data_IF_879502192516
#
_entry.id   IF_879502192516
#
_cell.length_a   1.000
_cell.length_b   1.000
_cell.length_c   1.000
_cell.angle_alpha   90.00
_cell.angle_beta   90.00
_cell.angle_gamma   90.00
#
_symmetry.space_group_name_H-M   'P 1'
#
loop_
_entity.id
_entity.type
_entity.pdbx_description
1 polymer ?
#
# COMPACT_ATOMS: atom_id res chain seq x y z
N UNK A 1 16.80 11.51 -7.45
CA UNK A 1 15.15 11.16 -6.55
C UNK A 1 15.09 9.91 -6.86
N UNK A 2 15.58 8.95 -6.89
CA UNK A 2 15.17 7.67 -6.68
C UNK A 2 15.45 7.02 -5.28
N UNK A 3 16.80 7.54 -5.25
CA UNK A 3 17.90 6.97 -4.12
C UNK A 3 17.33 7.99 -2.55
N UNK A 4 16.38 8.72 -2.99
CA UNK A 4 15.85 9.47 -1.64
C UNK A 4 14.67 9.45 -1.38
N UNK A 5 14.03 8.95 -2.31
CA UNK A 5 12.53 8.62 -2.44
C UNK A 5 12.35 7.67 -2.08
N UNK A 6 12.66 6.25 -2.36
CA UNK A 6 12.65 4.96 -1.87
C UNK A 6 12.95 4.90 -0.66
N UNK A 7 14.36 5.53 -0.25
CA UNK A 7 14.53 5.43 1.51
C UNK A 7 13.39 6.62 2.35
N UNK A 8 12.94 7.18 1.89
CA UNK A 8 11.94 7.60 2.36
C UNK A 8 10.60 6.83 2.71
N UNK A 9 10.33 6.11 1.68
CA UNK A 9 8.91 5.09 1.49
C UNK A 9 8.95 4.26 2.69
N UNK A 10 10.67 3.53 2.47
CA UNK A 10 10.81 2.71 2.91
C UNK A 10 11.21 2.90 4.68
N UNK A 11 11.58 3.62 4.79
CA UNK A 11 11.94 4.03 6.59
C UNK A 11 10.35 4.25 7.02
N UNK A 12 10.05 5.42 6.21
CA UNK A 12 8.60 5.77 7.25
C UNK A 12 7.81 4.72 7.16
N UNK A 13 7.88 3.63 6.48
CA UNK A 13 6.47 2.41 6.63
C UNK A 13 7.76 1.47 7.35
N UNK A 14 8.96 1.60 7.90
CA UNK A 14 10.09 0.47 8.70
C UNK A 14 9.29 1.51 9.71
N UNK A 15 9.68 2.16 10.16
CA UNK A 15 9.55 3.06 11.31
C UNK A 15 8.08 3.11 12.32
N UNK A 16 7.17 3.13 10.99
CA UNK A 16 5.51 3.06 11.64
C UNK A 16 4.89 1.44 11.44
N UNK A 17 5.35 0.55 11.14
CA UNK A 17 5.13 -0.81 11.26
C UNK A 17 3.84 -1.07 10.00
N UNK A 18 4.14 -0.35 9.05
CA UNK A 18 3.38 -0.83 7.72
C UNK A 18 2.23 0.08 7.61
N UNK A 19 2.59 1.89 8.23
CA UNK A 19 2.01 3.05 7.77
C UNK A 19 2.56 4.23 7.60
N UNK A 20 2.82 4.77 6.51
CA UNK A 20 3.19 5.94 6.19
C UNK A 20 2.13 7.47 6.79
N UNK A 21 2.93 8.31 6.63
CA UNK A 21 2.21 9.78 7.23
C UNK A 21 0.24 9.79 6.69
N UNK A 22 0.66 9.96 5.29
CA UNK A 22 -1.07 9.44 4.29
C UNK A 22 -1.61 8.85 5.04
N UNK A 23 -1.22 7.23 4.58
CA UNK A 23 -2.06 6.36 4.98
C UNK A 23 -2.45 6.15 6.83
N UNK A 24 -1.44 7.25 7.17
CA UNK A 24 -2.56 7.61 8.84
C UNK A 24 -3.41 8.31 8.85
N UNK A 25 -3.25 9.24 8.15
CA UNK A 25 -4.39 10.03 8.12
C UNK A 25 -5.95 9.67 6.99
N UNK A 26 -5.57 8.72 6.40
CA UNK A 26 -6.71 7.97 5.69
C UNK A 26 -7.15 6.65 6.68
N UNK A 27 -6.02 6.64 7.94
CA UNK A 27 -6.92 5.70 8.91
C UNK A 27 -6.36 3.99 8.19
N UNK A 28 -5.71 3.76 6.81
CA UNK A 28 -5.54 2.57 6.56
C UNK A 28 -4.46 1.58 6.97
N UNK A 29 -4.14 0.79 7.22
CA UNK A 29 -2.57 -0.12 7.62
C UNK A 29 -2.63 -1.19 6.70
N UNK A 30 -1.01 -1.67 6.68
CA UNK A 30 -0.41 -2.84 5.91
C UNK A 30 -0.63 -3.60 6.99
N UNK A 31 -1.09 -4.92 6.86
CA UNK A 31 -1.44 -6.34 7.83
C UNK A 31 -0.37 -7.43 6.56
N UNK A 32 0.25 -8.16 7.25
CA UNK A 32 1.03 -9.65 6.68
C UNK A 32 -0.35 -10.15 5.94
N UNK A 33 -0.50 -11.36 5.46
CA UNK A 33 -1.28 -12.13 4.55
C UNK A 33 -1.61 -13.03 5.34
N UNK A 34 -0.64 -13.61 5.98
CA UNK A 34 -0.24 -15.11 6.76
C UNK A 34 -1.03 -14.50 8.20
N UNK A 35 -1.13 -13.38 8.88
CA UNK A 35 -1.55 -12.54 9.81
C UNK A 35 -0.01 -12.96 11.27
N UNK A 36 0.89 -12.74 10.47
CA UNK A 36 2.07 -12.76 11.24
C UNK A 36 2.67 -11.35 11.31
N UNK A 37 3.30 -11.03 11.95
CA UNK A 37 4.08 -9.45 12.43
C UNK A 37 4.72 -9.01 11.09
N UNK A 38 3.93 -7.97 10.15
CA UNK A 38 4.62 -7.20 9.25
C UNK A 38 6.37 -7.37 9.00
N UNK A 39 7.02 -8.54 8.22
CA UNK A 39 8.49 -8.03 8.42
C UNK A 39 9.02 -6.87 7.59
N UNK A 40 10.30 -6.93 8.11
CA UNK A 40 10.90 -5.98 7.15
C UNK A 40 11.12 -6.23 5.43
N UNK A 41 11.82 -7.21 5.21
CA UNK A 41 11.33 -7.99 3.66
C UNK A 41 10.11 -7.66 3.20
N UNK A 42 9.13 -7.88 3.63
CA UNK A 42 7.62 -7.35 3.07
C UNK A 42 7.33 -6.25 2.47
N UNK A 43 7.67 -4.91 3.55
CA UNK A 43 7.88 -4.10 3.69
C UNK A 43 8.66 -3.04 2.36
N UNK A 44 9.91 -3.80 2.02
CA UNK A 44 11.01 -3.38 1.21
C UNK A 44 10.42 -4.35 -0.26
N UNK A 45 10.11 -5.07 -0.01
CA UNK A 45 9.89 -5.77 -1.29
C UNK A 45 8.11 -5.36 -2.55
N UNK A 46 7.64 -4.56 -1.24
CA UNK A 46 6.72 -4.39 -2.28
C UNK A 46 7.09 -2.59 -2.71
N UNK A 47 7.97 -2.43 -1.94
CA UNK A 47 7.85 -0.88 -2.16
C UNK A 47 8.77 -0.58 -3.47
N UNK A 48 9.67 -1.27 -3.39
CA UNK A 48 10.68 -1.62 -4.56
C UNK A 48 9.56 -2.39 -5.93
N UNK A 49 8.93 -2.99 -5.62
CA UNK A 49 8.16 -3.20 -6.40
C UNK A 49 7.33 -1.93 -7.17
N UNK A 50 6.66 -1.36 -6.09
CA UNK A 50 6.40 0.03 -6.53
C UNK A 50 6.75 0.94 -7.32
N UNK A 51 8.27 0.93 -7.26
CA UNK A 51 8.98 1.42 -7.95
C UNK A 51 8.64 1.05 -9.45
N UNK A 52 9.54 -0.05 -9.59
CA UNK A 52 9.38 -0.67 -10.82
C UNK A 52 8.06 -0.63 -11.30
N UNK A 53 6.82 -1.20 -10.94
CA UNK A 53 5.73 -0.70 -11.38
C UNK A 53 5.08 0.33 -12.21
N UNK A 54 4.92 1.33 -10.91
CA UNK A 54 4.13 2.82 -11.48
C UNK A 54 5.41 3.45 -11.57
N UNK A 55 6.55 3.61 -11.17
CA UNK A 55 7.12 4.90 -10.60
C UNK A 55 8.67 4.86 -11.97
N UNK A 56 9.34 4.27 -12.47
CA UNK A 56 10.02 3.87 -13.33
C UNK A 56 9.04 4.25 -14.84
N UNK A 57 8.31 4.09 -14.83
CA UNK A 57 7.50 3.76 -16.37
C UNK A 57 6.85 4.87 -16.40
N UNK A 58 6.37 5.84 -15.35
CA UNK A 58 5.87 6.91 -15.69
C UNK A 58 6.54 8.29 -15.90
N UNK A 59 8.04 8.01 -15.05
CA UNK A 59 9.45 8.81 -15.10
C UNK A 59 9.58 8.54 -16.36
N UNK A 60 9.72 7.53 -16.65
CA UNK A 60 10.35 6.98 -18.06
C UNK A 60 9.29 8.03 -19.52
N UNK A 61 7.92 8.01 -19.03
CA UNK A 61 7.01 9.05 -19.65
C UNK A 61 7.28 10.41 -19.89
N UNK A 62 8.00 11.14 -18.49
CA UNK A 62 8.01 12.15 -18.37
C UNK A 62 9.20 12.85 -18.55
N UNK A 63 10.28 11.85 -18.71
CA UNK A 63 11.94 12.41 -18.37
C UNK A 63 12.71 12.08 -19.59
N UNK A 64 12.20 11.16 -20.36
CA UNK A 64 12.87 10.78 -21.49
C UNK A 64 12.49 11.40 -22.60
N UNK A 65 12.99 12.72 -23.63
CA UNK A 65 12.86 13.30 -24.96
C UNK A 65 13.34 12.08 -25.72
N UNK A 66 12.82 12.58 -27.10
CA UNK A 66 12.70 11.65 -28.33
C UNK A 66 12.73 10.31 -28.25
N UNK A 67 11.44 9.54 -27.49
CA UNK A 67 11.56 8.27 -27.33
C UNK A 67 10.62 7.77 -28.36
N UNK A 68 10.33 6.92 -29.30
CA UNK A 68 9.92 6.62 -30.45
C UNK A 68 8.69 6.09 -29.90
N UNK A 69 7.46 6.33 -30.55
CA UNK A 69 5.99 6.19 -30.09
C UNK A 69 5.49 4.96 -29.54
N UNK A 70 5.93 3.85 -30.09
CA UNK A 70 5.70 2.50 -29.61
C UNK A 70 6.03 2.24 -28.29
N UNK A 71 7.40 3.43 -27.77
CA UNK A 71 8.12 3.03 -26.72
C UNK A 71 6.78 3.75 -25.75
N UNK A 72 6.17 4.86 -25.84
CA UNK A 72 5.36 5.32 -25.37
C UNK A 72 4.48 4.65 -25.09
N UNK A 73 3.31 4.02 -25.99
CA UNK A 73 2.07 2.97 -25.99
C UNK A 73 2.67 1.75 -25.26
N UNK A 74 3.55 1.22 -25.35
CA UNK A 74 3.90 -0.04 -24.32
C UNK A 74 3.72 0.39 -23.02
N UNK A 75 4.72 1.63 -22.60
CA UNK A 75 4.58 1.97 -21.21
C UNK A 75 3.20 2.36 -20.43
N UNK A 76 2.17 2.74 -21.56
CA UNK A 76 0.99 3.80 -21.14
C UNK A 76 0.54 2.69 -20.77
N UNK A 77 0.52 1.43 -21.72
CA UNK A 77 -0.33 -0.18 -21.68
C UNK A 77 0.00 -0.81 -20.54
N UNK A 78 1.50 -0.77 -20.37
CA UNK A 78 2.25 -1.45 -19.02
C UNK A 78 1.55 -0.87 -17.58
N UNK A 79 1.52 0.68 -17.49
CA UNK A 79 0.80 1.07 -16.20
C UNK A 79 -0.95 0.81 -16.20
N UNK A 80 -1.38 1.31 -17.34
CA UNK A 80 -2.97 0.81 -17.56
C UNK A 80 -3.35 -0.73 -17.00
N UNK A 81 -2.54 -1.93 -17.61
CA UNK A 81 -2.29 -3.25 -17.02
C UNK A 81 -2.42 -3.27 -15.70
N UNK A 82 -1.22 -2.70 -15.47
CA UNK A 82 -0.75 -2.95 -13.80
C UNK A 82 -1.88 -1.79 -12.79
N UNK A 83 -2.04 -0.95 -13.11
CA UNK A 83 -3.65 -0.20 -12.16
C UNK A 83 -5.05 -0.96 -12.04
N UNK A 84 -5.24 -2.16 -13.65
CA UNK A 84 -6.29 -2.87 -13.65
C UNK A 84 -6.25 -3.92 -12.58
N UNK A 85 -5.03 -4.30 -12.12
CA UNK A 85 -4.44 -5.65 -11.36
C UNK A 85 -5.51 -5.82 -10.16
N UNK A 86 -5.40 -4.75 -9.32
CA UNK A 86 -5.90 -4.74 -8.38
C UNK A 86 -7.78 -5.07 -8.48
N UNK A 87 -8.09 -4.30 -9.37
CA UNK A 87 -9.51 -4.04 -9.91
C UNK A 87 -10.10 -5.79 -9.75
N UNK A 88 -9.43 -6.89 -10.33
CA UNK A 88 -9.23 -8.41 -10.70
C UNK A 88 -9.29 -9.31 -9.29
N UNK A 89 -8.53 -8.65 -8.61
CA UNK A 89 -7.97 -9.32 -7.80
C UNK A 89 -9.45 -9.68 -6.31
N UNK A 90 -9.51 -10.51 -5.91
CA UNK A 90 -10.55 -10.88 -5.06
C UNK A 90 -10.07 -10.13 -3.44
N UNK A 91 -8.52 -9.90 -3.23
CA UNK A 91 -7.74 -9.16 -2.00
C UNK A 91 -7.53 -7.93 -2.52
N UNK A 92 -8.17 -7.64 -3.61
CA UNK A 92 -7.43 -5.86 -4.01
C UNK A 92 -6.38 -5.24 -3.74
N UNK A 93 -5.39 -6.69 -4.01
CA UNK A 93 -3.79 -6.50 -3.79
C UNK A 93 -3.00 -5.97 -5.37
N UNK A 94 -2.01 -5.37 -5.23
CA UNK A 94 -1.67 -4.84 -6.49
C UNK A 94 -0.56 -5.63 -6.32
N UNK A 95 0.29 -5.77 -7.74
CA UNK A 95 1.16 -7.11 -7.63
C UNK A 95 2.20 -6.83 -6.91
N UNK A 96 2.81 -5.90 -6.51
CA UNK A 96 3.80 -5.82 -4.93
C UNK A 96 3.58 -5.94 -4.07
N UNK A 97 2.15 -5.91 -3.86
CA UNK A 97 1.45 -6.59 -2.00
C UNK A 97 1.02 -8.06 -2.59
N UNK A 98 1.22 -8.46 -3.69
CA UNK A 98 0.91 -10.24 -4.03
C UNK A 98 2.19 -10.97 -4.04
N UNK A 99 3.32 -10.37 -4.17
CA UNK A 99 4.22 -10.79 -4.27
C UNK A 99 4.88 -10.71 -2.66
N UNK A 100 4.99 -9.73 -1.95
CA UNK A 100 5.31 -9.73 -0.50
C UNK A 100 4.78 -10.07 0.52
N UNK A 101 3.35 -10.52 -0.02
CA UNK A 101 2.50 -12.05 0.56
C UNK A 101 1.45 -10.95 2.24
N UNK A 102 0.60 -9.59 1.42
CA UNK A 102 0.23 -8.88 2.01
C UNK A 102 -0.92 -8.03 1.68
N UNK A 103 -1.62 -7.29 2.67
CA UNK A 103 -2.79 -6.56 2.48
C UNK A 103 -2.84 -4.97 3.20
N UNK A 104 -3.52 -4.37 2.23
CA UNK A 104 -3.80 -2.90 3.14
C UNK A 104 -5.71 -3.23 3.53
N UNK A 105 -5.58 -3.07 4.70
CA UNK A 105 -6.94 -2.63 5.90
C UNK A 105 -7.16 -1.59 6.27
N UNK A 106 -8.32 -1.55 6.38
CA UNK A 106 -9.00 0.17 6.83
C UNK A 106 -9.04 -0.33 8.38
N UNK A 107 -8.41 0.49 9.49
CA UNK A 107 -8.56 0.62 10.67
C UNK A 107 -9.30 1.91 11.13
N UNK A 108 -10.57 1.40 11.51
CA UNK A 108 -11.19 2.94 12.35
C UNK A 108 -10.99 3.07 13.33
N UNK A 109 -11.14 4.39 13.65
CA UNK A 109 -11.14 4.34 15.27
C UNK A 109 -11.97 3.37 16.08
N UNK A 110 -11.49 2.38 16.87
CA UNK A 110 -12.23 1.69 17.81
C UNK A 110 -12.69 2.38 18.70
N UNK A 111 -14.44 3.27 18.65
CA UNK A 111 -14.77 3.90 19.68
C UNK A 111 -15.08 2.79 20.21
N UNK A 112 -14.63 2.59 21.99
CA UNK A 112 -15.04 1.88 22.67
C UNK A 112 -16.31 1.72 23.34
N UNK A 113 -17.22 1.13 22.71
CA UNK A 113 -19.06 1.90 23.31
C UNK A 113 -18.80 1.42 24.71
N UNK A 114 -19.34 2.08 25.84
CA UNK A 114 -19.75 1.71 27.33
C UNK A 114 -20.01 0.36 27.26
N UNK A 115 -18.99 -0.01 28.03
CA UNK A 115 -19.47 -1.44 28.54
C UNK A 115 -21.25 -2.41 28.37
N UNK A 116 -21.39 -3.09 28.04
CA UNK A 116 -22.94 -3.48 28.09
C UNK A 116 -23.03 -4.11 29.25
N UNK A 117 -21.93 -4.37 29.68
CA UNK A 117 -22.12 -4.77 31.66
C UNK A 117 -22.56 -4.03 32.22
N UNK A 118 -22.31 -2.61 32.23
CA UNK A 118 -22.51 -1.67 32.79
C UNK A 118 -24.10 -0.69 33.11
N UNK A 119 -24.44 -1.28 31.89
CA UNK A 119 -25.70 -0.75 31.70
C UNK A 119 -26.76 -1.41 32.27
N UNK A 120 -26.79 -2.57 31.76
CA UNK A 120 -27.53 -3.69 32.30
C UNK A 120 -27.76 -3.45 34.13
N UNK A 121 -26.41 -2.77 34.88
CA UNK A 121 -26.41 -2.84 36.74
C UNK A 121 -27.58 -1.94 36.85
N UNK A 122 -27.47 -0.84 35.32
CA UNK A 122 -28.64 0.93 36.11
C UNK A 122 -29.67 0.35 35.84
N UNK A 123 -30.27 -0.64 34.91
CA UNK A 123 -31.13 -1.02 34.65
C UNK A 123 -32.31 -1.83 35.55
N UNK A 124 -31.58 -2.28 36.58
CA UNK A 124 -32.13 -3.43 37.57
C UNK A 124 -31.98 -2.97 38.83
N UNK A 125 -31.38 -1.63 39.03
CA UNK A 125 -31.70 -0.62 40.40
C UNK A 125 -32.66 0.07 40.35
#
# INVERSE_FOLDING_TARGET
FFFVRVPYYVLSELVWNGRTLGKRLVKIRVISADGTRLSPYQITARNLMKEIEVFTPIAMIFSVPDKPGYATAFLMLWVFVVLLVPFFNKRRQRLGDMIAGTLVVDQPLTLLLPDLAQTATETRA
#
